data_IF_295791171375
#
_entry.id   IF_295791171375
#
_cell.length_a   1.000
_cell.length_b   1.000
_cell.length_c   1.000
_cell.angle_alpha   90.00
_cell.angle_beta   90.00
_cell.angle_gamma   90.00
#
_symmetry.space_group_name_H-M   'P 1'
#
loop_
_entity.id
_entity.type
_entity.pdbx_description
1 polymer ?
#
# COMPACT_ATOMS: atom_id res chain seq x y z
N UNK A 1 -13.01 -21.79 -12.86
CA UNK A 1 -13.53 -22.25 -11.64
C UNK A 1 -15.24 -21.14 -11.42
N UNK A 2 -16.27 -22.03 -11.24
CA UNK A 2 -17.68 -21.12 -11.28
C UNK A 2 -17.80 -20.52 -9.96
N UNK A 3 -18.28 -19.24 -9.94
CA UNK A 3 -18.92 -18.60 -8.87
C UNK A 3 -19.14 -18.71 -7.22
N UNK A 4 -19.81 -19.81 -7.48
CA UNK A 4 -20.21 -20.64 -5.86
C UNK A 4 -19.47 -21.29 -5.47
N UNK A 5 -18.56 -22.05 -6.44
CA UNK A 5 -17.16 -22.85 -6.10
C UNK A 5 -16.00 -21.86 -5.53
N UNK A 6 -15.62 -21.21 -5.85
CA UNK A 6 -14.86 -20.03 -5.25
C UNK A 6 -15.74 -18.99 -3.73
N UNK A 7 -16.47 -19.05 -3.54
CA UNK A 7 -17.07 -18.74 -2.58
C UNK A 7 -17.13 -19.59 -1.42
N UNK A 8 -17.75 -21.06 -1.95
CA UNK A 8 -17.75 -22.50 -0.89
C UNK A 8 -16.00 -21.97 -0.47
N UNK A 9 -15.06 -22.22 -1.25
CA UNK A 9 -13.74 -22.39 -0.88
C UNK A 9 -13.37 -21.01 0.50
N UNK A 10 -13.59 -19.95 -0.30
CA UNK A 10 -12.89 -18.58 0.53
C UNK A 10 -14.00 -19.24 2.28
N UNK A 11 -14.91 -19.16 1.97
CA UNK A 11 -15.86 -19.58 3.49
C UNK A 11 -14.93 -20.58 4.13
N UNK A 12 -14.73 -21.87 3.21
CA UNK A 12 -14.38 -23.04 4.15
C UNK A 12 -12.53 -22.38 4.66
N UNK A 13 -11.61 -21.24 4.36
CA UNK A 13 -10.79 -20.90 4.41
C UNK A 13 -11.05 -19.76 5.62
N UNK A 14 -12.48 -19.17 5.55
CA UNK A 14 -12.29 -18.49 6.60
C UNK A 14 -12.68 -18.83 8.02
N UNK A 15 -13.58 -19.94 8.07
CA UNK A 15 -14.12 -21.02 9.25
C UNK A 15 -12.63 -21.99 9.80
N UNK A 16 -11.65 -21.90 8.78
CA UNK A 16 -10.87 -22.63 9.85
C UNK A 16 -10.55 -24.02 8.75
N UNK A 17 -11.43 -24.30 8.10
CA UNK A 17 -12.03 -25.84 7.60
C UNK A 17 -10.44 -26.22 6.43
N UNK A 18 -9.74 -25.17 5.90
CA UNK A 18 -8.68 -24.49 5.15
C UNK A 18 -7.82 -23.67 5.81
N UNK A 19 -6.01 -24.30 5.75
CA UNK A 19 -5.19 -23.73 6.32
C UNK A 19 -4.50 -23.35 5.29
N UNK A 20 -4.65 -22.93 4.14
CA UNK A 20 -3.89 -22.84 2.78
C UNK A 20 -5.06 -21.79 1.91
N UNK A 21 -4.53 -20.88 1.57
CA UNK A 21 -5.30 -20.24 0.31
C UNK A 21 -4.58 -20.29 -0.57
N UNK A 22 -4.32 -21.26 -1.83
CA UNK A 22 -3.29 -20.48 -3.17
C UNK A 22 -4.49 -20.23 -4.00
N UNK A 23 -4.39 -18.66 -4.25
CA UNK A 23 -4.79 -18.08 -5.46
C UNK A 23 -4.00 -17.09 -6.34
N UNK A 24 -4.87 -16.53 -7.53
CA UNK A 24 -4.18 -15.76 -8.38
C UNK A 24 -4.33 -14.54 -7.20
N UNK A 25 -4.16 -12.98 -8.14
CA UNK A 25 -4.85 -11.92 -8.42
C UNK A 25 -6.41 -11.97 -7.87
N UNK A 26 -7.16 -12.46 -8.49
CA UNK A 26 -8.34 -12.08 -8.99
C UNK A 26 -9.18 -11.58 -6.80
N UNK A 27 -8.19 -12.57 -6.08
CA UNK A 27 -9.14 -12.04 -5.02
C UNK A 27 -8.99 -10.59 -4.45
N UNK A 28 -8.09 -9.93 -5.37
CA UNK A 28 -8.33 -8.56 -5.62
C UNK A 28 -9.79 -7.63 -5.42
N UNK A 29 -11.05 -8.20 -5.71
CA UNK A 29 -12.21 -8.05 -5.84
C UNK A 29 -12.54 -7.86 -4.44
N UNK A 30 -12.37 -7.75 -3.58
CA UNK A 30 -12.85 -7.29 -1.66
C UNK A 30 -12.96 -8.00 -0.97
N UNK A 31 -12.43 -9.29 -1.22
CA UNK A 31 -12.91 -10.48 -0.09
C UNK A 31 -11.47 -10.23 0.83
N UNK A 32 -11.57 -9.78 2.13
CA UNK A 32 -10.85 -9.23 3.14
C UNK A 32 -10.77 -10.74 4.17
N UNK A 33 -9.95 -10.91 4.09
CA UNK A 33 -9.30 -12.15 5.10
C UNK A 33 -8.31 -12.11 6.25
N UNK A 34 -9.33 -11.53 7.29
CA UNK A 34 -8.52 -11.04 8.49
C UNK A 34 -7.75 -12.17 9.32
N UNK A 35 -8.48 -13.28 9.00
CA UNK A 35 -7.80 -14.74 9.83
C UNK A 35 -6.62 -15.11 9.42
N UNK A 36 -5.98 -14.43 8.21
CA UNK A 36 -4.68 -14.78 7.71
C UNK A 36 -3.68 -13.86 7.80
N UNK A 37 -2.69 -14.61 8.60
CA UNK A 37 -1.83 -13.38 9.07
C UNK A 37 -0.67 -13.78 8.46
N UNK A 38 -0.46 -14.69 7.62
CA UNK A 38 0.68 -14.97 6.37
C UNK A 38 0.09 -14.93 4.99
N UNK A 39 0.72 -13.84 4.26
CA UNK A 39 0.86 -13.53 2.82
C UNK A 39 2.05 -13.93 2.27
N UNK A 40 1.92 -14.40 1.30
CA UNK A 40 2.94 -15.09 0.50
C UNK A 40 2.49 -14.52 -1.26
N UNK A 41 3.62 -13.68 -1.69
CA UNK A 41 3.66 -13.23 -2.82
C UNK A 41 4.70 -13.85 -3.94
N UNK A 42 4.11 -14.62 -4.69
CA UNK A 42 5.21 -15.47 -5.83
C UNK A 42 5.37 -14.49 -7.16
N UNK A 43 6.43 -14.74 -7.36
CA UNK A 43 6.68 -13.14 -8.68
C UNK A 43 6.37 -12.07 -8.10
N UNK A 44 6.54 -11.08 -7.37
CA UNK A 44 6.71 -10.30 -6.66
C UNK A 44 6.95 -8.89 -7.18
N UNK A 45 7.84 -9.55 -8.21
CA UNK A 45 8.68 -8.63 -9.17
C UNK A 45 7.86 -8.09 -10.42
N UNK A 46 6.42 -8.79 -10.42
CA UNK A 46 5.60 -8.60 -11.27
C UNK A 46 4.49 -8.21 -11.30
N UNK A 47 4.24 -7.18 -10.21
CA UNK A 47 3.04 -6.36 -9.23
C UNK A 47 3.38 -5.17 -9.46
N UNK A 48 2.11 -4.39 -9.38
CA UNK A 48 2.44 -2.74 -8.91
C UNK A 48 2.61 -2.46 -7.40
N UNK A 49 3.38 -1.23 -7.49
CA UNK A 49 3.68 -0.84 -5.90
C UNK A 49 2.04 -0.59 -5.19
N UNK A 50 1.37 -0.27 -5.72
CA UNK A 50 -0.03 -0.43 -5.15
C UNK A 50 -0.73 -1.65 -5.02
N UNK A 51 -0.72 -2.62 -5.76
CA UNK A 51 -1.49 -3.76 -5.43
C UNK A 51 -0.81 -4.50 -4.50
N UNK A 52 0.31 -4.55 -4.32
CA UNK A 52 1.44 -4.98 -3.33
C UNK A 52 0.79 -4.61 -1.85
N UNK A 53 0.92 -3.32 -2.03
CA UNK A 53 0.03 -2.53 -0.30
C UNK A 53 -1.20 -2.66 -0.07
N UNK A 54 -2.21 -2.88 -1.41
CA UNK A 54 -3.44 -3.60 -1.50
C UNK A 54 -3.42 -4.96 -0.61
N UNK A 55 -2.91 -5.75 -1.58
CA UNK A 55 -2.70 -7.62 -0.74
C UNK A 55 -2.12 -7.63 0.56
N UNK A 56 -1.18 -6.50 0.88
CA UNK A 56 -0.76 -6.43 2.64
C UNK A 56 -1.82 -5.83 3.43
N UNK A 57 -2.50 -4.79 2.70
CA UNK A 57 -3.56 -4.40 3.69
C UNK A 57 -4.55 -5.61 3.95
N UNK A 58 -5.02 -6.45 3.46
CA UNK A 58 -5.75 -7.43 3.36
C UNK A 58 -5.57 -8.37 4.68
N UNK A 59 -3.99 -8.46 4.96
CA UNK A 59 -3.88 -9.54 6.30
C UNK A 59 -3.34 -8.69 7.40
N UNK A 60 -3.58 -9.51 8.38
CA UNK A 60 -3.16 -8.59 9.69
C UNK A 60 -3.66 -7.86 10.29
N UNK A 61 -5.35 -8.59 10.64
CA UNK A 61 -6.36 -7.19 11.02
C UNK A 61 -6.84 -7.32 12.80
N UNK A 62 -5.77 -8.49 13.40
CA UNK A 62 -5.98 -9.01 14.88
C UNK A 62 -4.71 -8.67 15.44
N UNK A 63 -4.52 -8.79 16.61
CA UNK A 63 -3.38 -8.37 17.44
C UNK A 63 -2.65 -8.77 17.68
N UNK A 64 -2.53 -9.91 16.53
CA UNK A 64 -1.14 -10.95 16.41
C UNK A 64 -0.65 -10.24 15.28
N UNK A 65 1.12 -10.32 15.43
CA UNK A 65 1.76 -9.61 14.02
C UNK A 65 1.50 -10.96 12.90
N UNK A 66 1.73 -10.03 11.71
CA UNK A 66 1.34 -10.64 10.49
C UNK A 66 2.96 -10.05 9.67
N UNK A 67 3.31 -11.54 8.36
CA UNK A 67 4.28 -11.65 7.84
C UNK A 67 3.58 -11.26 6.05
N UNK A 68 4.52 -10.80 5.82
CA UNK A 68 4.16 -10.77 4.03
C UNK A 68 5.82 -10.99 2.93
N UNK A 69 5.94 -12.26 2.68
CA UNK A 69 6.77 -12.76 1.95
C UNK A 69 6.86 -12.78 0.53
N UNK A 70 7.74 -11.54 -0.09
CA UNK A 70 8.00 -11.20 -1.16
C UNK A 70 8.34 -11.77 -2.16
N UNK A 71 8.52 -13.04 -2.59
CA UNK A 71 9.41 -14.27 -3.03
C UNK A 71 9.70 -13.63 -4.90
N UNK A 72 10.80 -13.30 -5.26
CA UNK A 72 12.07 -12.64 -6.27
C UNK A 72 11.92 -14.05 -6.84
N UNK A 73 12.09 -14.58 -8.52
CA UNK A 73 12.14 -15.43 -9.25
C UNK A 73 14.24 -14.98 -9.48
N UNK A 74 15.14 -16.54 -9.27
CA UNK A 74 15.86 -16.18 -9.61
C UNK A 74 16.75 -16.21 -10.87
N UNK A 75 15.61 -16.25 -11.62
CA UNK A 75 16.26 -16.55 -13.02
C UNK A 75 15.38 -14.92 -13.70
N UNK A 76 14.39 -14.47 -12.96
CA UNK A 76 13.92 -12.98 -13.90
C UNK A 76 15.11 -11.95 -13.70
N UNK A 77 15.48 -11.20 -14.71
CA UNK A 77 16.13 -10.28 -14.70
C UNK A 77 15.25 -9.25 -14.37
N UNK A 78 15.35 -8.87 -12.69
CA UNK A 78 14.88 -7.87 -12.08
C UNK A 78 15.03 -6.73 -12.70
N UNK A 79 14.29 -5.83 -13.05
CA UNK A 79 14.42 -4.37 -13.47
C UNK A 79 14.77 -3.41 -12.35
N UNK A 80 15.58 -2.14 -12.94
CA UNK A 80 16.27 -1.31 -11.76
C UNK A 80 14.92 -0.74 -11.16
N UNK A 81 13.83 -0.16 -11.90
CA UNK A 81 12.21 -0.10 -11.35
C UNK A 81 11.36 -1.63 -10.71
N UNK A 82 11.76 -2.43 -10.95
CA UNK A 82 11.07 -3.15 -9.66
C UNK A 82 11.52 -3.54 -8.88
N UNK A 83 13.24 -3.63 -8.85
CA UNK A 83 13.83 -3.31 -7.49
C UNK A 83 13.59 -2.46 -6.54
N UNK A 84 13.42 -0.99 -7.07
CA UNK A 84 13.13 -0.02 -6.28
C UNK A 84 11.80 0.20 -5.96
N UNK A 85 10.83 -0.36 -6.44
CA UNK A 85 9.12 -0.58 -5.98
C UNK A 85 9.25 -1.82 -4.58
N UNK A 86 10.23 -3.16 -4.83
CA UNK A 86 10.16 -3.99 -3.87
C UNK A 86 10.92 -3.39 -2.46
N UNK A 87 11.59 -2.38 -2.70
CA UNK A 87 12.65 -2.16 -1.94
C UNK A 87 11.34 -0.93 -0.90
N UNK A 88 10.99 0.05 -1.91
CA UNK A 88 9.88 0.95 -1.01
C UNK A 88 8.68 0.43 -0.58
N UNK A 89 8.20 -0.83 -0.75
CA UNK A 89 7.31 -1.88 -0.15
C UNK A 89 7.53 -2.12 1.45
N UNK A 90 9.08 -2.55 1.55
CA UNK A 90 9.69 -2.69 2.36
C UNK A 90 10.03 -2.06 3.26
N UNK A 91 10.55 -0.18 2.99
CA UNK A 91 10.52 0.79 3.95
C UNK A 91 9.51 0.96 4.44
N UNK A 92 8.21 1.14 4.11
CA UNK A 92 7.28 1.64 4.12
C UNK A 92 6.44 0.77 4.55
N UNK A 93 6.86 0.42 5.94
CA UNK A 93 6.12 -1.04 6.66
C UNK A 93 4.68 -0.35 7.61
N UNK A 94 5.30 1.27 8.47
CA UNK A 94 4.15 1.97 9.01
C UNK A 94 3.03 1.85 8.28
N UNK A 95 1.59 1.56 9.94
CA UNK A 95 0.69 1.99 9.74
C UNK A 95 0.28 3.14 9.05
N UNK A 96 -0.27 3.27 8.16
CA UNK A 96 -1.04 4.63 7.38
C UNK A 96 -0.05 5.33 6.80
N UNK A 97 1.07 4.22 6.16
CA UNK A 97 2.08 4.86 5.04
C UNK A 97 1.81 4.59 3.38
N UNK A 98 0.01 4.39 3.38
CA UNK A 98 -0.37 4.62 2.16
C UNK A 98 -0.25 5.80 1.24
N UNK A 99 -0.17 7.12 1.80
CA UNK A 99 0.65 7.98 1.45
C UNK A 99 1.70 8.43 0.88
N UNK A 100 2.65 7.69 1.63
CA UNK A 100 4.06 7.66 1.16
C UNK A 100 3.94 6.79 0.20
N UNK A 101 3.72 5.42 -0.11
CA UNK A 101 3.18 4.52 -0.87
C UNK A 101 3.36 4.86 -2.26
N UNK A 102 1.61 5.92 -2.21
CA UNK A 102 1.15 5.99 -3.04
C UNK A 102 2.02 7.53 -3.82
N UNK A 103 2.80 8.29 -3.29
CA UNK A 103 3.90 9.52 -3.60
C UNK A 103 5.07 8.28 -4.20
N UNK A 104 5.49 7.49 -3.91
CA UNK A 104 6.56 7.01 -4.42
C UNK A 104 6.52 5.91 -5.81
N UNK A 105 4.79 5.42 -5.79
CA UNK A 105 4.59 4.96 -7.25
C UNK A 105 4.27 5.84 -8.20
N UNK A 106 3.89 6.95 -7.92
CA UNK A 106 3.72 8.47 -8.70
C UNK A 106 5.08 8.46 -9.00
N UNK A 107 6.18 8.83 -8.18
CA UNK A 107 7.70 8.69 -8.41
C UNK A 107 7.95 8.10 -9.05
N UNK A 108 7.79 6.73 -8.88
CA UNK A 108 8.43 5.52 -10.10
C UNK A 108 7.56 4.81 -11.22
N UNK A 109 6.42 5.52 -11.55
CA UNK A 109 5.47 6.01 -13.03
C UNK A 109 6.08 6.89 -13.67
N UNK A 110 7.31 8.09 -12.59
CA UNK A 110 7.43 9.09 -13.34
C UNK A 110 6.10 10.34 -13.40
N UNK A 111 5.79 10.90 -12.81
CA UNK A 111 5.05 12.31 -12.75
C UNK A 111 5.40 13.36 -13.84
N UNK A 112 5.84 12.71 -15.09
CA UNK A 112 6.27 13.22 -16.05
C UNK A 112 5.25 13.87 -17.24
N UNK A 113 3.96 13.49 -16.41
CA UNK A 113 2.92 13.83 -17.58
C UNK A 113 1.80 15.00 -16.80
N UNK A 114 1.81 15.07 -16.10
CA UNK A 114 1.02 16.36 -15.14
C UNK A 114 1.31 17.43 -15.59
N UNK A 115 2.69 17.93 -16.35
CA UNK A 115 2.94 19.23 -16.89
C UNK A 115 3.27 18.91 -18.27
N UNK A 116 3.42 17.86 -19.16
CA UNK A 116 3.06 17.60 -20.36
C UNK A 116 4.25 18.00 -21.32
N UNK A 117 5.33 17.73 -20.78
CA UNK A 117 6.03 17.45 -22.32
C UNK A 117 7.20 16.30 -22.52
N UNK A 118 7.48 16.01 -23.28
CA UNK A 118 8.53 14.55 -23.72
C UNK A 118 9.78 15.39 -23.66
N UNK A 119 10.53 15.39 -22.69
CA UNK A 119 12.08 15.72 -22.55
C UNK A 119 13.00 15.31 -21.33
N UNK A 120 13.92 14.61 -21.22
CA UNK A 120 14.55 14.48 -20.82
C UNK A 120 14.87 14.64 -19.27
N UNK A 121 14.78 13.79 -18.79
CA UNK A 121 15.96 12.90 -17.99
C UNK A 121 16.45 13.43 -16.25
N UNK A 122 16.25 15.12 -16.01
CA UNK A 122 16.39 15.15 -14.51
C UNK A 122 15.80 16.69 -14.21
N UNK A 123 14.79 17.93 -15.30
CA UNK A 123 13.94 18.47 -14.81
C UNK A 123 12.56 18.32 -14.08
N UNK A 124 12.26 17.17 -14.63
CA UNK A 124 11.26 16.33 -14.14
C UNK A 124 11.04 16.18 -12.67
N UNK A 125 12.49 15.67 -12.16
CA UNK A 125 12.26 14.59 -10.69
C UNK A 125 12.53 15.97 -10.26
N UNK A 126 13.23 17.26 -10.50
CA UNK A 126 13.34 18.61 -9.37
C UNK A 126 12.02 18.76 -9.24
N UNK A 127 10.88 19.31 -10.35
CA UNK A 127 9.91 19.92 -10.16
C UNK A 127 8.74 19.39 -9.26
N UNK A 128 8.69 17.67 -9.51
CA UNK A 128 7.68 17.00 -8.89
C UNK A 128 8.61 16.77 -7.14
N UNK A 129 9.33 16.61 -7.20
CA UNK A 129 9.82 16.69 -5.66
C UNK A 129 9.83 18.15 -4.64
N UNK A 130 9.90 19.03 -5.22
CA UNK A 130 9.28 20.48 -4.88
C UNK A 130 7.59 20.53 -4.87
N UNK A 131 6.90 19.99 -5.90
CA UNK A 131 5.78 20.07 -5.60
C UNK A 131 5.17 19.19 -4.55
N UNK A 132 5.57 18.29 -4.43
CA UNK A 132 5.32 17.29 -3.18
C UNK A 132 5.86 17.64 -1.69
N UNK A 133 6.57 18.70 -1.88
CA UNK A 133 6.83 19.40 -0.52
C UNK A 133 5.88 20.47 -0.43
N UNK A 134 5.68 21.32 -1.49
CA UNK A 134 5.23 22.51 -0.99
C UNK A 134 3.36 21.94 -0.59
N UNK A 135 2.95 20.79 -1.35
CA UNK A 135 1.60 19.80 -0.88
C UNK A 135 1.56 19.15 0.56
N UNK A 136 3.01 18.61 1.02
CA UNK A 136 3.02 18.56 2.21
C UNK A 136 2.79 19.88 3.18
N UNK A 137 3.68 20.62 3.08
CA UNK A 137 3.50 21.92 3.95
C UNK A 137 2.08 22.43 3.99
N UNK A 138 1.68 22.34 2.91
CA UNK A 138 0.16 22.71 2.84
C UNK A 138 -0.60 21.56 3.57
N UNK A 139 -1.04 20.44 3.40
CA UNK A 139 -1.18 19.83 4.20
C UNK A 139 -1.11 19.80 5.88
N UNK A 140 0.45 19.91 6.33
CA UNK A 140 0.47 20.02 7.56
C UNK A 140 -0.03 21.34 7.68
N UNK A 141 -0.56 22.53 7.42
CA UNK A 141 -0.86 23.87 7.85
C UNK A 141 -2.33 23.78 7.84
N UNK A 142 -2.78 23.02 7.07
CA UNK A 142 -4.29 22.52 7.21
C UNK A 142 -4.72 21.58 8.92
N UNK A 143 -3.85 20.58 8.88
CA UNK A 143 -4.21 20.03 9.95
C UNK A 143 -3.82 20.65 10.98
N UNK A 144 -2.53 21.78 11.33
CA UNK A 144 -2.51 21.97 12.42
C UNK A 144 -3.86 22.86 13.04
N UNK A 145 -4.23 24.12 11.77
CA UNK A 145 -5.21 25.08 11.79
C UNK A 145 -6.27 23.92 12.64
N UNK A 146 -6.87 23.27 12.13
CA UNK A 146 -7.68 21.75 12.32
C UNK A 146 -7.65 21.75 13.71
N UNK A 147 -6.37 21.45 14.37
CA UNK A 147 -6.07 21.50 15.46
C UNK A 147 -6.32 22.64 16.43
N UNK A 148 -6.25 23.64 16.19
CA UNK A 148 -6.40 24.88 16.91
C UNK A 148 -8.06 25.28 17.15
N UNK A 149 -9.18 24.79 16.51
CA UNK A 149 -9.94 24.66 15.98
C UNK A 149 -10.97 23.36 17.07
N UNK A 150 -10.31 22.58 17.91
CA UNK A 150 -11.08 22.18 18.91
C UNK A 150 -10.86 22.83 20.27
N UNK A 151 -12.22 23.59 20.91
CA UNK A 151 -12.45 24.22 22.59
C UNK A 151 -12.16 23.22 23.29
N UNK A 152 -11.03 23.72 24.33
CA UNK A 152 -11.18 22.75 25.03
C UNK A 152 -12.20 22.74 26.31
N UNK A 153 -13.02 21.70 25.74
CA UNK A 153 -14.20 21.51 27.20
C UNK A 153 -13.78 21.03 27.96
N UNK A 154 -13.28 21.09 29.02
CA UNK A 154 -12.40 20.12 30.56
C UNK A 154 -11.96 21.56 31.29
N UNK A 155 -12.55 22.21 31.77
CA UNK A 155 -12.17 22.71 33.01
C UNK A 155 -13.49 23.71 32.90
N UNK A 156 -14.40 23.37 33.60
CA UNK A 156 -15.55 23.60 34.80
C UNK A 156 -16.82 22.57 35.07
N UNK A 157 -15.91 21.68 36.35
CA UNK A 157 -16.46 20.92 36.50
C UNK A 157 -15.66 20.70 37.35
N UNK A 158 -15.19 20.72 39.17
CA UNK A 158 -16.86 20.97 39.98
C UNK A 158 -15.46 21.85 41.06
N UNK A 159 -16.23 21.86 42.67
CA UNK A 159 -17.74 22.44 42.38
C UNK A 159 -17.07 23.82 43.21
#
# INVERSE_FOLDING_TARGET
>A
MAEGELEGVVVAFMDGRLDVLVTTTIIESGIDIPNANTLIVHHAERFGLADLYQLRGRVGRFDRRAYAYLVVSKRATMTAQSRQRLEAMVEHTALGSGFQIAMEDLKLRGAGNVLGVEQSGHVSAVGFDLYCRLLREAVGRIREDGAASRPKAEAMAQP
#
